data_IF_751232406488
#
_entry.id   IF_751232406488
#
_cell.length_a   1.000
_cell.length_b   1.000
_cell.length_c   1.000
_cell.angle_alpha   90.00
_cell.angle_beta   90.00
_cell.angle_gamma   90.00
#
_symmetry.space_group_name_H-M   'P 1'
#
loop_
_entity.id
_entity.type
_entity.pdbx_description
1 polymer ?
#
# COMPACT_ATOMS: atom_id res chain seq x y z
N UNK A 1 2.43 5.54 18.80
CA UNK A 1 1.68 5.51 19.42
C UNK A 1 0.16 6.18 18.96
N UNK A 2 -0.32 5.69 18.50
CA UNK A 2 -0.96 5.41 17.41
C UNK A 2 -2.43 5.78 18.40
N UNK A 3 -3.15 6.97 18.63
CA UNK A 3 -4.14 7.32 19.14
C UNK A 3 -5.55 6.47 18.59
N UNK A 4 -5.89 5.25 19.83
CA UNK A 4 -6.96 4.06 19.37
C UNK A 4 -8.33 5.09 18.74
N UNK A 5 -8.23 5.37 17.20
CA UNK A 5 -9.62 5.84 16.83
C UNK A 5 -10.82 5.12 17.08
N UNK A 6 -11.70 5.92 18.06
CA UNK A 6 -13.12 4.80 18.33
C UNK A 6 -14.27 5.24 17.39
N UNK A 7 -14.40 4.37 16.19
CA UNK A 7 -15.63 4.89 15.32
C UNK A 7 -16.22 5.78 15.75
N UNK A 8 -17.52 4.77 16.81
CA UNK A 8 -18.54 4.95 17.08
C UNK A 8 -18.42 5.97 18.09
N UNK A 9 -17.63 6.38 18.58
CA UNK A 9 -17.16 7.98 19.45
C UNK A 9 -17.00 9.25 18.45
N UNK A 10 -16.49 8.92 17.29
CA UNK A 10 -15.95 9.67 16.60
C UNK A 10 -17.04 10.06 15.71
N UNK A 11 -18.08 9.12 15.37
CA UNK A 11 -19.89 9.59 14.53
C UNK A 11 -20.11 10.20 15.84
N UNK A 12 -20.58 9.68 16.92
CA UNK A 12 -21.53 10.21 18.20
C UNK A 12 -21.08 11.84 18.42
N UNK A 13 -19.69 12.05 18.74
CA UNK A 13 -19.12 13.25 19.02
C UNK A 13 -19.51 14.67 17.73
N UNK A 14 -18.92 14.14 16.67
CA UNK A 14 -19.29 14.78 15.23
C UNK A 14 -21.18 15.23 15.06
N UNK A 15 -21.49 14.19 15.38
CA UNK A 15 -23.09 14.46 14.95
C UNK A 15 -23.57 15.53 16.11
N UNK A 16 -22.95 15.07 17.43
CA UNK A 16 -23.90 16.47 18.61
C UNK A 16 -22.95 17.74 18.31
N UNK A 17 -21.62 17.52 18.11
CA UNK A 17 -21.08 19.18 17.53
C UNK A 17 -21.82 19.67 16.20
N UNK A 18 -22.41 18.93 15.09
CA UNK A 18 -23.65 19.36 14.65
C UNK A 18 -24.85 19.57 15.24
N UNK A 19 -25.34 19.59 16.24
CA UNK A 19 -26.46 19.79 17.03
C UNK A 19 -27.72 18.40 16.62
N UNK A 20 -27.33 17.49 15.66
CA UNK A 20 -28.11 16.63 15.44
C UNK A 20 -28.86 15.60 16.47
N UNK A 21 -29.80 15.34 16.52
CA UNK A 21 -30.49 14.06 17.10
C UNK A 21 -29.67 12.52 16.16
N UNK A 22 -29.57 11.52 17.12
CA UNK A 22 -29.66 10.21 16.13
C UNK A 22 -30.63 10.26 14.59
N UNK A 23 -31.82 10.14 15.19
CA UNK A 23 -32.78 10.10 13.86
C UNK A 23 -32.58 11.05 12.73
N UNK A 24 -31.98 12.40 12.79
CA UNK A 24 -31.79 13.34 12.11
C UNK A 24 -30.44 12.33 11.17
N UNK A 25 -29.62 12.17 11.96
CA UNK A 25 -28.21 11.57 11.05
C UNK A 25 -28.79 10.44 10.08
N UNK A 26 -29.81 9.46 11.12
CA UNK A 26 -30.04 8.02 10.19
C UNK A 26 -30.68 8.29 9.13
N UNK A 27 -31.46 9.73 9.34
CA UNK A 27 -32.44 9.50 8.01
C UNK A 27 -31.86 10.30 6.81
N UNK A 28 -30.73 11.22 7.00
CA UNK A 28 -29.54 11.80 6.09
C UNK A 28 -28.98 10.71 5.50
N UNK A 29 -28.64 9.87 6.11
CA UNK A 29 -27.88 9.01 5.62
C UNK A 29 -28.47 7.61 4.90
N UNK A 30 -29.94 7.63 5.16
CA UNK A 30 -30.59 6.20 4.44
C UNK A 30 -30.71 4.82 5.52
N UNK A 31 -30.23 4.91 6.94
CA UNK A 31 -30.24 4.01 7.75
C UNK A 31 -31.31 4.28 8.66
N UNK A 32 -31.16 3.10 9.47
CA UNK A 32 -32.51 3.05 10.66
C UNK A 32 -31.43 3.63 11.63
N UNK A 33 -32.17 4.34 12.42
CA UNK A 33 -31.52 4.62 14.06
C UNK A 33 -31.41 3.62 14.52
N UNK A 34 -31.73 2.61 14.60
CA UNK A 34 -30.78 1.69 15.66
C UNK A 34 -29.81 0.96 14.89
N UNK A 35 -29.57 0.93 13.54
CA UNK A 35 -28.24 1.01 12.79
C UNK A 35 -27.01 1.71 13.51
N UNK A 36 -27.70 3.08 13.08
CA UNK A 36 -26.94 4.08 13.38
C UNK A 36 -25.94 3.84 15.36
N UNK A 37 -26.95 3.52 16.08
CA UNK A 37 -26.97 3.49 17.55
C UNK A 37 -26.22 2.00 17.76
N UNK A 38 -25.92 1.34 17.32
CA UNK A 38 -25.05 0.08 17.15
C UNK A 38 -23.50 0.38 16.65
N UNK A 39 -23.73 1.30 15.45
CA UNK A 39 -22.46 1.96 14.71
C UNK A 39 -21.67 2.75 16.09
N UNK A 40 -22.34 3.65 16.84
CA UNK A 40 -22.07 5.19 17.41
C UNK A 40 -21.29 4.25 18.78
N UNK A 41 -22.15 2.66 19.22
CA UNK A 41 -21.69 1.95 20.44
C UNK A 41 -20.56 0.77 20.16
N UNK A 42 -20.13 1.18 18.91
CA UNK A 42 -19.10 0.15 18.71
C UNK A 42 -19.78 -1.37 18.52
N UNK A 43 -20.84 -1.74 18.39
CA UNK A 43 -21.06 -3.13 18.42
C UNK A 43 -21.36 -3.22 16.82
N UNK A 44 -21.17 -2.52 16.07
CA UNK A 44 -21.39 -2.76 14.70
C UNK A 44 -20.41 -1.79 13.88
N UNK A 45 -19.74 -2.55 12.74
CA UNK A 45 -18.86 -1.96 11.67
C UNK A 45 -20.10 -2.03 10.64
N UNK A 46 -20.05 -0.48 9.89
CA UNK A 46 -20.59 -0.59 8.81
C UNK A 46 -20.18 -0.14 7.60
N UNK A 47 -20.60 -1.08 6.65
CA UNK A 47 -19.89 -0.94 4.88
C UNK A 47 -19.34 0.49 4.92
N UNK A 48 -18.42 0.27 3.69
CA UNK A 48 -17.62 1.74 3.32
C UNK A 48 -18.67 2.92 2.75
N UNK A 49 -19.57 1.97 1.97
CA UNK A 49 -20.56 3.16 1.50
C UNK A 49 -21.15 4.11 2.78
N UNK A 50 -22.04 3.17 3.58
CA UNK A 50 -22.39 4.31 4.69
C UNK A 50 -21.36 4.92 5.48
N UNK A 51 -20.01 4.75 5.45
CA UNK A 51 -19.03 5.49 6.37
C UNK A 51 -19.05 6.83 5.44
N UNK A 52 -18.58 6.47 3.97
CA UNK A 52 -18.71 7.96 3.02
C UNK A 52 -19.81 8.44 3.47
N UNK A 53 -21.25 7.76 3.61
CA UNK A 53 -22.32 8.90 4.14
C UNK A 53 -22.37 9.65 4.98
N UNK A 54 -22.16 9.05 6.08
CA UNK A 54 -21.62 9.44 7.34
C UNK A 54 -21.19 10.57 7.65
N UNK A 55 -19.23 10.50 7.05
CA UNK A 55 -18.67 11.06 6.83
C UNK A 55 -18.72 12.60 6.13
N UNK A 56 -19.46 12.43 4.92
CA UNK A 56 -20.11 13.58 4.13
C UNK A 56 -21.17 14.47 4.95
N UNK A 57 -22.09 13.50 5.88
CA UNK A 57 -22.86 14.55 6.01
C UNK A 57 -22.17 15.09 7.26
N UNK A 58 -21.14 14.71 8.40
CA UNK A 58 -20.22 15.00 9.08
C UNK A 58 -19.52 15.96 8.93
N UNK A 59 -18.67 15.97 7.71
CA UNK A 59 -17.84 16.41 7.60
C UNK A 59 -16.09 16.19 8.10
N UNK A 60 -16.48 14.81 7.65
CA UNK A 60 -15.20 13.56 8.04
C UNK A 60 -14.56 13.23 7.31
N UNK A 61 -13.03 13.10 7.01
CA UNK A 61 -12.81 12.95 6.17
C UNK A 61 -12.99 11.17 6.21
N UNK A 62 -12.95 10.35 5.10
CA UNK A 62 -13.13 9.26 4.92
C UNK A 62 -12.33 8.25 5.82
N UNK A 63 -10.73 8.69 5.72
CA UNK A 63 -9.74 7.81 5.85
C UNK A 63 -10.03 7.85 7.42
N UNK A 64 -10.70 9.00 8.42
CA UNK A 64 -10.33 8.87 9.98
C UNK A 64 -11.61 7.78 9.65
N UNK A 65 -12.45 7.55 9.39
CA UNK A 65 -13.50 6.65 9.40
C UNK A 65 -13.22 5.22 9.21
N UNK A 66 -12.34 5.22 8.34
CA UNK A 66 -11.82 3.83 7.94
C UNK A 66 -11.37 3.18 8.86
N UNK A 67 -10.22 4.32 9.38
CA UNK A 67 -9.26 3.62 10.18
C UNK A 67 -10.01 3.40 11.42
N UNK A 68 -10.66 3.94 12.13
CA UNK A 68 -11.72 3.33 13.19
C UNK A 68 -12.72 2.62 13.15
N UNK A 69 -13.12 2.16 12.15
CA UNK A 69 -13.71 0.81 11.55
C UNK A 69 -12.85 -0.29 11.45
N UNK A 70 -11.57 0.06 11.23
CA UNK A 70 -10.75 -1.52 11.12
C UNK A 70 -10.35 -1.65 9.32
N UNK A 71 -11.10 -1.31 8.86
CA UNK A 71 -10.88 -1.61 7.12
C UNK A 71 -9.52 -1.30 6.49
N UNK A 72 -8.27 -0.63 7.53
CA UNK A 72 -6.83 -0.56 7.00
C UNK A 72 -6.00 -0.99 7.88
N UNK A 73 -6.31 -1.73 9.12
CA UNK A 73 -5.91 -2.59 10.36
C UNK A 73 -4.71 -3.17 9.72
N UNK A 74 -4.57 -3.81 8.35
CA UNK A 74 -3.79 -5.04 7.80
C UNK A 74 -2.78 -3.95 7.39
N UNK A 75 -2.96 -3.41 6.63
CA UNK A 75 -2.18 -1.80 5.29
C UNK A 75 -1.17 -1.74 6.75
N UNK A 76 -2.06 -0.86 7.59
CA UNK A 76 -1.20 -0.15 8.69
C UNK A 76 -0.51 -0.66 9.14
N UNK A 77 -0.81 -2.36 9.63
CA UNK A 77 0.54 -3.52 10.11
C UNK A 77 1.21 -3.67 9.44
N UNK A 78 1.59 -3.98 8.04
CA UNK A 78 2.06 -3.90 6.74
C UNK A 78 3.03 -2.66 6.57
N UNK A 79 2.64 -1.58 7.06
CA UNK A 79 2.95 -0.40 6.88
C UNK A 79 3.84 0.07 8.24
N UNK A 80 3.58 -0.40 9.54
CA UNK A 80 4.73 -0.18 10.58
C UNK A 80 6.13 -1.38 10.58
N UNK A 81 5.67 -2.27 9.91
CA UNK A 81 6.68 -3.43 9.99
C UNK A 81 7.52 -2.98 8.88
N UNK A 82 7.04 -1.72 7.33
CA UNK A 82 7.62 -1.56 6.51
C UNK A 82 8.57 -0.16 7.53
N UNK A 83 8.01 0.92 8.04
CA UNK A 83 8.42 1.35 8.53
C UNK A 83 9.46 1.77 9.77
N UNK A 84 9.80 0.10 9.90
CA UNK A 84 10.85 -0.29 10.99
C UNK A 84 11.71 -1.24 10.41
N UNK A 85 11.59 -1.31 9.17
CA UNK A 85 12.14 -2.09 7.92
C UNK A 85 11.71 -0.89 6.44
N UNK A 86 12.28 0.23 6.14
CA UNK A 86 12.30 0.80 5.15
C UNK A 86 12.43 -0.16 4.33
N UNK A 87 11.86 -0.46 3.15
CA UNK A 87 12.05 -1.23 2.24
C UNK A 87 13.02 -0.79 1.46
N UNK A 88 14.35 -1.55 2.01
CA UNK A 88 15.77 -0.91 1.62
C UNK A 88 15.63 -0.70 -0.20
N UNK A 89 16.30 0.36 -0.47
CA UNK A 89 16.54 0.88 -1.90
C UNK A 89 17.37 0.12 -2.84
N UNK A 90 16.60 -1.01 -3.27
CA UNK A 90 17.50 -2.19 -3.98
C UNK A 90 18.75 -1.34 -3.89
N UNK A 91 19.92 -1.87 -3.98
CA UNK A 91 21.22 -1.83 -4.54
C UNK A 91 20.90 -2.22 -6.09
N UNK A 92 21.88 -1.36 -7.01
CA UNK A 92 22.12 -1.38 -8.52
C UNK A 92 21.96 -2.63 -8.69
N UNK A 93 22.86 -3.56 -7.97
CA UNK A 93 22.78 -5.29 -8.38
C UNK A 93 21.54 -5.52 -7.91
N UNK A 94 20.95 -5.21 -6.62
CA UNK A 94 19.99 -6.41 -6.28
C UNK A 94 18.30 -5.50 -7.16
N UNK A 95 18.11 -4.44 -7.73
CA UNK A 95 17.73 -4.08 -9.24
C UNK A 95 17.70 -4.75 -9.80
N UNK A 96 18.95 -4.91 -10.49
CA UNK A 96 19.16 -5.84 -11.91
C UNK A 96 19.09 -7.59 -11.51
N UNK A 97 19.16 -8.21 -10.49
CA UNK A 97 19.00 -9.05 -10.03
C UNK A 97 17.41 -9.65 -10.27
N UNK A 98 16.75 -8.76 -9.72
CA UNK A 98 15.21 -8.84 -9.53
C UNK A 98 14.53 -8.10 -10.57
N UNK A 99 15.18 -7.54 -11.19
CA UNK A 99 14.42 -7.41 -13.31
C UNK A 99 14.98 -8.21 -13.48
N UNK A 100 15.35 -9.29 -13.51
CA UNK A 100 16.25 -10.56 -13.93
C UNK A 100 15.23 -11.46 -13.80
N UNK A 101 14.74 -11.79 -12.00
CA UNK A 101 14.41 -13.71 -11.84
C UNK A 101 12.74 -13.38 -11.89
N UNK A 102 12.29 -11.77 -11.78
CA UNK A 102 10.65 -11.66 -11.89
C UNK A 102 10.91 -10.81 -13.19
N UNK A 103 10.95 -11.54 -14.02
CA UNK A 103 10.70 -11.14 -15.56
C UNK A 103 9.37 -11.93 -15.74
N UNK A 104 8.44 -11.76 -16.45
CA UNK A 104 7.22 -12.14 -17.08
C UNK A 104 7.18 -12.38 -18.75
N UNK A 105 6.55 -13.15 -18.87
CA UNK A 105 6.26 -13.32 -20.46
C UNK A 105 4.81 -13.09 -20.72
N UNK A 106 4.54 -12.68 -21.82
CA UNK A 106 3.22 -12.19 -23.06
C UNK A 106 2.12 -13.05 -22.29
N UNK A 107 2.05 -14.40 -21.65
CA UNK A 107 1.30 -14.75 -20.57
C UNK A 107 1.28 -15.17 -19.07
N UNK A 108 2.14 -14.01 -18.98
CA UNK A 108 1.75 -14.09 -17.42
C UNK A 108 3.00 -15.15 -16.85
N UNK A 109 3.38 -15.82 -17.68
CA UNK A 109 4.70 -17.25 -16.85
C UNK A 109 6.12 -16.42 -16.51
N UNK A 110 6.35 -16.65 -15.20
CA UNK A 110 7.43 -16.49 -14.96
C UNK A 110 8.74 -16.65 -15.37
N UNK A 111 9.57 -15.74 -16.12
CA UNK A 111 10.69 -16.36 -16.89
C UNK A 111 12.04 -15.67 -15.82
N UNK A 112 12.95 -16.42 -15.75
CA UNK A 112 14.44 -15.95 -15.50
C UNK A 112 15.24 -15.45 -17.00
N UNK A 113 15.86 -14.47 -16.71
CA UNK A 113 16.74 -13.88 -17.94
C UNK A 113 17.80 -14.45 -17.49
N UNK A 114 18.31 -15.36 -18.17
CA UNK A 114 19.61 -15.91 -17.54
C UNK A 114 21.49 -14.79 -17.63
N UNK A 115 22.06 -14.94 -16.58
CA UNK A 115 23.10 -13.88 -16.78
C UNK A 115 24.00 -13.85 -18.10
N UNK A 116 24.05 -15.11 -18.58
CA UNK A 116 24.76 -15.07 -20.24
C UNK A 116 24.11 -14.06 -21.38
N UNK A 117 22.83 -13.90 -21.20
CA UNK A 117 22.43 -13.10 -21.80
C UNK A 117 22.96 -11.53 -21.83
N UNK A 118 22.66 -11.54 -20.25
CA UNK A 118 22.94 -9.76 -20.41
C UNK A 118 24.65 -9.90 -20.50
N UNK A 119 25.26 -10.85 -19.93
CA UNK A 119 26.78 -11.00 -20.25
C UNK A 119 27.19 -10.87 -21.38
N UNK A 120 26.46 -11.38 -22.87
CA UNK A 120 26.89 -10.95 -24.47
C UNK A 120 26.42 -9.76 -24.83
N UNK A 121 25.07 -9.38 -24.59
CA UNK A 121 25.02 -7.66 -24.61
C UNK A 121 25.55 -7.00 -24.01
N UNK A 122 26.33 -6.62 -22.72
CA UNK A 122 26.87 -5.50 -22.11
C UNK A 122 28.48 -6.18 -22.88
N UNK A 123 28.98 -7.17 -22.82
CA UNK A 123 30.48 -7.96 -23.43
C UNK A 123 31.14 -7.36 -21.43
N UNK A 124 30.06 -8.26 -20.48
CA UNK A 124 30.76 -8.25 -19.51
C UNK A 124 31.06 -9.87 -18.67
N UNK A 125 31.83 -10.20 -18.05
CA UNK A 125 32.11 -11.62 -17.70
C UNK A 125 30.61 -12.06 -17.02
N UNK A 126 30.06 -13.04 -17.01
CA UNK A 126 28.79 -13.22 -16.24
C UNK A 126 28.96 -12.97 -14.26
N UNK A 127 30.60 -13.61 -14.13
CA UNK A 127 31.30 -13.78 -12.61
C UNK A 127 30.76 -12.13 -12.03
N UNK A 128 31.36 -11.41 -13.02
CA UNK A 128 31.73 -9.56 -12.96
C UNK A 128 30.14 -9.39 -12.77
N UNK A 129 29.13 -9.62 -13.51
CA UNK A 129 27.90 -9.48 -13.21
C UNK A 129 26.94 -9.96 -12.01
N UNK A 130 27.30 -11.45 -11.43
CA UNK A 130 27.05 -11.85 -10.63
C UNK A 130 27.62 -11.13 -9.08
N UNK A 131 28.86 -10.48 -9.31
CA UNK A 131 29.76 -9.63 -8.07
C UNK A 131 29.03 -8.20 -8.11
N UNK A 132 28.25 -7.88 -8.85
CA UNK A 132 27.44 -6.48 -9.09
C UNK A 132 26.01 -7.17 -8.61
N UNK A 133 25.14 -8.27 -8.67
CA UNK A 133 24.08 -8.21 -8.37
C UNK A 133 24.07 -8.30 -7.04
N UNK A 134 25.40 -9.13 -6.20
CA UNK A 134 25.60 -9.25 -5.03
C UNK A 134 26.31 -8.15 -3.77
N UNK A 135 26.29 -6.83 -5.03
CA UNK A 135 26.52 -5.64 -3.83
C UNK A 135 27.58 -5.06 -3.99
N UNK A 136 28.52 -5.73 -4.61
CA UNK A 136 29.81 -4.87 -5.43
C UNK A 136 29.89 -3.39 -6.28
N UNK A 137 30.14 -2.71 -5.80
CA UNK A 137 30.41 -1.72 -6.41
C UNK A 137 31.62 -1.68 -7.85
N UNK A 138 31.05 -1.93 -8.99
CA UNK A 138 31.74 -2.51 -10.22
C UNK A 138 31.20 -1.20 -11.38
N UNK A 139 32.16 -0.23 -12.07
CA UNK A 139 31.52 1.06 -12.59
C UNK A 139 31.48 0.17 -13.76
N UNK A 140 30.02 0.53 -14.37
CA UNK A 140 29.56 0.47 -15.73
C UNK A 140 29.66 1.66 -16.65
N UNK A 141 30.27 1.45 -17.67
CA UNK A 141 30.31 2.39 -18.48
C UNK A 141 28.47 2.94 -19.41
N UNK A 142 28.15 4.33 -19.81
CA UNK A 142 27.13 4.77 -19.83
C UNK A 142 26.51 3.94 -21.01
N UNK A 143 27.13 3.15 -21.75
CA UNK A 143 26.88 2.30 -23.50
C UNK A 143 26.60 0.99 -22.63
N UNK A 144 27.59 0.21 -21.66
CA UNK A 144 26.87 -0.86 -20.75
C UNK A 144 25.65 -0.79 -20.14
N UNK A 145 25.29 0.61 -19.54
CA UNK A 145 24.49 0.90 -18.95
C UNK A 145 22.86 1.00 -19.12
N UNK A 146 23.02 1.37 -20.45
CA UNK A 146 21.74 1.95 -21.33
C UNK A 146 21.70 -0.12 -22.39
N UNK A 147 22.87 -0.47 -22.79
CA UNK A 147 22.19 -1.88 -23.29
C UNK A 147 22.20 -3.20 -21.67
N UNK A 148 22.18 -3.05 -20.78
CA UNK A 148 21.52 -3.56 -19.66
C UNK A 148 20.45 -3.38 -19.31
N UNK A 149 19.58 -1.76 -19.36
CA UNK A 149 18.57 -1.28 -19.63
C UNK A 149 17.65 -2.35 -20.52
N UNK A 150 18.00 -2.30 -22.08
CA UNK A 150 17.40 -2.98 -23.03
C UNK A 150 17.12 -4.86 -22.52
N UNK A 151 18.68 -4.86 -22.30
CA UNK A 151 18.26 -6.85 -22.10
C UNK A 151 17.36 -7.11 -20.48
N UNK A 152 16.78 -6.00 -20.01
CA UNK A 152 16.40 -5.97 -18.62
C UNK A 152 14.37 -5.69 -19.08
N UNK A 153 14.55 -4.89 -20.15
CA UNK A 153 13.07 -4.89 -20.71
C UNK A 153 12.71 -5.66 -21.67
#
# INVERSE_FOLDING_TARGET
MFIEVNLGETIKDSRKKKGMTMIELAEKAEITQGYLSKIENNLKIPKIDTLKTIGSILDIPIGELLIGAKYIDEWLEMFEENIKKPPSIPTFGEAIRVAREDNYDSNDEQLTIPLSVISKKINIPETTLEQIENGVDIPLTNVQLMELAKALD
#
